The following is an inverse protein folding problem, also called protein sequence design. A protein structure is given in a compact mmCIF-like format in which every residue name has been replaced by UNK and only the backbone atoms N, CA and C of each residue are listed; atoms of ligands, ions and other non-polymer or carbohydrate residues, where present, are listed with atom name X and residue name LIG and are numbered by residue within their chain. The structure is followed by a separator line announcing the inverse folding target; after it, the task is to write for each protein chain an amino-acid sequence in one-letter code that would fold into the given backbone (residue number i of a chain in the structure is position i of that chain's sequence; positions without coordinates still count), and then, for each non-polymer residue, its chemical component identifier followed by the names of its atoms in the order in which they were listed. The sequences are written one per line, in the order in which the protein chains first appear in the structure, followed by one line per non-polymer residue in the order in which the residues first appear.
data_IF_721233441330
#
_entry.id   IF_721233441330
#
_cell.length_a   1.000
_cell.length_b   1.000
_cell.length_c   1.000
_cell.angle_alpha   90.00
_cell.angle_beta   90.00
_cell.angle_gamma   90.00
#
_symmetry.space_group_name_H-M   'P 1'
#
loop_
_entity.id
_entity.type
_entity.pdbx_description
1 polymer ?
#
# COMPACT_ATOMS: atom_id res chain seq x y z
N UNK A 1 47.23 -60.71 26.44
CA UNK A 1 45.74 -60.46 26.91
C UNK A 1 45.26 -59.30 26.28
N UNK A 2 44.53 -59.66 25.19
CA UNK A 2 43.93 -58.60 23.89
C UNK A 2 42.69 -58.10 24.50
N UNK A 3 42.71 -56.42 24.22
CA UNK A 3 41.64 -55.61 24.95
C UNK A 3 40.64 -55.99 24.04
N UNK A 4 39.03 -56.10 24.19
CA UNK A 4 37.80 -56.48 23.63
C UNK A 4 38.19 -55.27 22.72
N UNK A 5 37.72 -55.00 21.62
CA UNK A 5 37.47 -53.50 20.68
C UNK A 5 35.56 -53.35 20.77
N UNK A 6 34.45 -53.70 21.35
CA UNK A 6 33.30 -53.56 21.00
C UNK A 6 32.56 -52.14 22.17
N UNK A 7 33.41 -52.02 22.85
CA UNK A 7 32.42 -50.93 23.80
C UNK A 7 32.78 -49.21 23.67
N UNK A 8 32.83 -49.10 22.36
CA UNK A 8 33.41 -47.75 21.25
C UNK A 8 32.28 -47.33 20.61
N UNK A 9 31.24 -48.04 20.54
CA UNK A 9 30.24 -47.60 19.06
C UNK A 9 28.91 -47.25 19.68
N UNK A 10 28.36 -47.40 21.39
CA UNK A 10 27.33 -47.00 21.94
C UNK A 10 26.43 -45.61 22.58
N UNK A 11 27.83 -44.80 21.80
CA UNK A 11 27.66 -43.67 22.29
C UNK A 11 27.41 -42.13 21.81
N UNK A 12 27.46 -42.48 20.27
CA UNK A 12 27.51 -41.25 19.37
C UNK A 12 26.10 -41.19 18.44
N UNK A 13 25.35 -42.47 18.10
CA UNK A 13 24.44 -42.59 17.93
C UNK A 13 22.87 -41.54 17.87
N UNK A 14 22.66 -41.19 19.15
CA UNK A 14 21.85 -40.39 19.87
C UNK A 14 21.85 -38.95 19.69
N UNK A 15 22.95 -38.40 19.34
CA UNK A 15 22.91 -37.22 19.44
C UNK A 15 22.95 -35.88 17.65
N UNK A 16 22.70 -37.02 16.88
CA UNK A 16 22.32 -36.44 15.85
C UNK A 16 21.07 -36.34 14.75
N UNK A 17 20.06 -36.92 15.96
CA UNK A 17 18.55 -36.78 15.02
C UNK A 17 17.70 -35.17 15.95
N UNK A 18 18.35 -34.94 17.24
CA UNK A 18 17.57 -33.73 17.96
C UNK A 18 18.15 -32.75 16.73
N UNK A 19 19.45 -32.51 15.86
CA UNK A 19 19.60 -31.39 15.40
C UNK A 19 18.90 -30.48 14.47
N UNK A 20 18.51 -32.32 14.03
CA UNK A 20 18.34 -31.52 12.38
C UNK A 20 16.73 -31.35 12.45
N UNK A 21 15.48 -31.44 13.33
CA UNK A 21 14.37 -31.61 13.77
C UNK A 21 14.46 -29.43 14.54
N UNK A 22 15.07 -29.33 15.23
CA UNK A 22 15.35 -28.63 15.67
C UNK A 22 15.82 -27.54 14.65
N UNK A 23 16.57 -27.99 13.69
CA UNK A 23 16.66 -26.31 12.78
C UNK A 23 15.59 -26.67 11.31
N UNK A 24 14.98 -27.63 11.68
CA UNK A 24 13.91 -27.94 10.76
C UNK A 24 12.77 -27.11 11.27
N UNK A 25 12.22 -27.16 12.43
CA UNK A 25 11.47 -26.35 13.55
C UNK A 25 11.65 -25.12 13.55
N UNK A 26 13.30 -24.67 13.35
CA UNK A 26 13.57 -22.93 12.86
C UNK A 26 13.91 -22.83 11.68
N UNK A 27 13.70 -23.49 10.84
CA UNK A 27 13.36 -22.92 9.58
C UNK A 27 11.91 -23.37 8.95
N UNK A 28 11.02 -23.78 9.66
CA UNK A 28 9.52 -23.77 9.61
C UNK A 28 8.81 -22.78 10.36
N UNK A 29 9.52 -21.81 11.48
CA UNK A 29 9.33 -21.36 12.43
C UNK A 29 9.72 -19.66 11.57
N UNK A 30 10.68 -19.77 10.18
CA UNK A 30 11.34 -18.42 9.98
C UNK A 30 10.30 -18.45 8.70
N UNK A 31 9.97 -19.79 8.18
CA UNK A 31 8.80 -19.22 6.76
C UNK A 31 7.67 -19.22 7.54
N UNK A 32 6.92 -19.81 8.64
CA UNK A 32 5.81 -18.66 9.02
C UNK A 32 5.76 -17.49 9.35
N UNK A 33 6.79 -17.11 9.83
CA UNK A 33 7.08 -15.71 10.09
C UNK A 33 7.21 -14.87 9.36
N UNK A 34 8.29 -15.20 8.07
CA UNK A 34 8.26 -14.70 7.03
C UNK A 34 6.67 -14.78 5.89
N UNK A 35 6.44 -15.73 5.98
CA UNK A 35 4.59 -15.59 5.38
C UNK A 35 3.50 -15.16 5.76
N UNK A 36 4.05 -14.23 6.90
CA UNK A 36 2.97 -13.74 7.87
C UNK A 36 3.05 -12.12 7.74
N UNK A 37 3.59 -11.48 7.24
CA UNK A 37 3.64 -10.02 7.26
C UNK A 37 4.00 -9.93 5.57
N UNK A 38 4.23 -10.68 4.32
CA UNK A 38 4.61 -10.23 2.75
C UNK A 38 3.24 -10.67 2.31
N UNK A 39 2.64 -11.83 2.39
CA UNK A 39 1.38 -12.12 2.56
C UNK A 39 0.26 -11.44 2.75
N UNK A 40 0.00 -10.85 3.98
CA UNK A 40 -0.73 -9.61 3.98
C UNK A 40 -0.46 -8.25 3.74
N UNK A 41 0.62 -8.05 3.19
CA UNK A 41 0.84 -6.68 2.61
C UNK A 41 0.14 -7.02 1.50
N UNK A 42 0.86 -7.75 0.80
CA UNK A 42 -0.18 -8.31 -0.57
C UNK A 42 -0.95 -8.42 -0.97
N UNK A 43 -1.84 -9.23 0.07
CA UNK A 43 -3.16 -9.39 0.10
C UNK A 43 -3.84 -7.91 0.25
N UNK A 44 -3.42 -7.07 1.47
CA UNK A 44 -3.62 -5.59 1.31
C UNK A 44 -3.86 -4.73 -0.12
N UNK A 45 -2.90 -5.06 -0.83
CA UNK A 45 -2.35 -4.31 -1.78
C UNK A 45 -3.42 -4.87 -2.78
N UNK A 46 -3.29 -6.07 -3.00
CA UNK A 46 -4.44 -6.87 -4.37
C UNK A 46 -5.87 -6.27 -3.87
N UNK A 47 -6.11 -6.01 -2.52
CA UNK A 47 -7.71 -5.52 -1.81
C UNK A 47 -7.67 -4.26 -2.54
N UNK A 48 -6.45 -3.37 -2.02
CA UNK A 48 -6.77 -2.01 -2.30
C UNK A 48 -7.00 -1.82 -3.97
N UNK A 49 -5.72 -1.94 -5.19
CA UNK A 49 -5.91 -2.78 -6.52
C UNK A 49 -7.51 -2.52 -6.64
N UNK A 50 -7.82 -3.45 -6.65
CA UNK A 50 -9.26 -4.31 -6.62
C UNK A 50 -10.57 -2.96 -6.32
N UNK A 51 -10.26 -2.46 -5.19
CA UNK A 51 -11.53 -1.57 -4.88
C UNK A 51 -11.16 -0.24 -5.82
N UNK A 52 -9.65 0.46 -6.26
CA UNK A 52 -9.34 1.37 -7.01
C UNK A 52 -10.03 0.80 -8.45
N UNK A 53 -9.27 -0.23 -8.78
CA UNK A 53 -10.23 -0.48 -10.41
C UNK A 53 -11.60 -0.51 -10.45
N UNK A 54 -12.08 -1.37 -9.56
CA UNK A 54 -13.69 -1.22 -9.40
C UNK A 54 -14.41 0.28 -9.66
N UNK A 55 -13.88 1.35 -8.79
CA UNK A 55 -14.84 2.86 -8.74
C UNK A 55 -13.74 3.41 -10.15
N UNK A 56 -12.94 2.93 -10.93
CA UNK A 56 -12.20 3.25 -11.49
C UNK A 56 -13.17 3.22 -13.27
N UNK A 57 -13.61 2.25 -13.24
CA UNK A 57 -14.31 1.94 -14.06
C UNK A 57 -15.62 2.03 -14.06
N UNK A 58 -16.59 2.02 -13.32
CA UNK A 58 -17.76 2.20 -12.67
C UNK A 58 -17.64 4.08 -12.96
N UNK A 59 -16.54 5.02 -13.47
CA UNK A 59 -16.93 6.38 -13.20
C UNK A 59 -17.33 6.97 -12.54
N UNK A 60 -17.84 6.68 -11.03
CA UNK A 60 -18.50 6.75 -10.06
C UNK A 60 -17.61 8.78 -9.69
N UNK A 61 -18.46 9.96 -9.49
CA UNK A 61 -17.59 10.96 -8.93
C UNK A 61 -18.32 11.14 -7.46
N UNK A 62 -17.77 11.46 -6.78
CA UNK A 62 -18.13 11.96 -5.24
C UNK A 62 -17.80 13.01 -4.45
N UNK A 63 -18.65 13.53 -4.09
CA UNK A 63 -18.41 14.62 -3.13
C UNK A 63 -16.63 14.98 -2.58
N UNK A 64 -16.08 15.95 -2.82
CA UNK A 64 -14.53 16.31 -2.05
C UNK A 64 -14.83 16.75 -1.04
N UNK A 65 -14.11 15.89 -0.17
CA UNK A 65 -14.27 16.16 1.30
C UNK A 65 -13.09 16.60 1.82
N UNK A 66 -12.46 17.26 0.49
CA UNK A 66 -11.25 18.01 1.28
C UNK A 66 -9.83 16.92 1.44
N UNK A 67 -8.42 17.62 1.88
CA UNK A 67 -7.42 17.24 1.61
C UNK A 67 -7.05 17.50 3.07
N UNK A 68 -5.88 16.65 3.85
CA UNK A 68 -5.57 16.72 5.03
C UNK A 68 -4.33 18.17 5.05
N UNK A 69 -4.32 19.22 5.65
CA UNK A 69 -3.94 20.03 6.05
C UNK A 69 -2.19 19.99 5.65
N UNK A 70 -1.78 19.02 6.36
CA UNK A 70 -0.18 19.06 5.80
C UNK A 70 0.23 18.79 4.47
N UNK A 71 -0.94 18.26 4.13
CA UNK A 71 -0.12 17.35 2.71
C UNK A 71 -0.94 18.91 1.60
N UNK A 72 -1.97 19.58 1.99
CA UNK A 72 -2.29 20.96 1.31
C UNK A 72 -1.09 22.05 1.17
N UNK A 73 -0.10 21.95 2.47
CA UNK A 73 1.06 22.95 3.05
C UNK A 73 1.79 22.49 2.32
N UNK A 74 2.01 20.91 2.27
CA UNK A 74 3.46 20.54 1.38
C UNK A 74 3.19 20.90 -0.13
N UNK A 75 2.27 20.52 -0.72
CA UNK A 75 1.49 20.99 -1.93
C UNK A 75 1.67 22.49 -3.00
N UNK A 76 1.28 23.13 -1.74
CA UNK A 76 1.90 24.94 -1.75
C UNK A 76 3.26 24.89 -1.72
N UNK A 77 3.92 24.19 -1.61
CA UNK A 77 5.55 24.03 -0.91
C UNK A 77 6.49 24.30 -2.27
N UNK A 78 5.99 23.01 -2.94
CA UNK A 78 6.13 22.20 -4.12
C UNK A 78 5.67 23.00 -5.77
N UNK A 79 4.39 23.60 -5.31
CA UNK A 79 3.79 24.76 -6.79
C UNK A 79 4.99 25.67 -6.65
N UNK A 80 5.40 26.32 -5.52
CA UNK A 80 6.38 27.72 -5.50
C UNK A 80 7.67 27.51 -5.43
N UNK A 81 8.24 26.13 -5.01
CA UNK A 81 9.64 25.97 -5.92
C UNK A 81 9.49 25.70 -7.45
N UNK A 82 8.88 24.74 -8.07
CA UNK A 82 8.46 24.52 -9.35
C UNK A 82 7.42 25.14 -9.92
N UNK A 83 7.15 26.73 -10.26
CA UNK A 83 6.15 27.33 -10.64
C UNK A 83 5.79 26.96 -12.22
N UNK A 84 4.67 27.03 -12.49
CA UNK A 84 4.20 26.65 -13.81
C UNK A 84 4.85 24.83 -14.45
N UNK A 85 4.98 24.20 -13.71
CA UNK A 85 4.87 22.85 -14.02
C UNK A 85 4.38 22.00 -14.18
N UNK A 86 3.08 22.43 -13.37
CA UNK A 86 1.72 21.31 -12.91
C UNK A 86 0.70 22.59 -13.08
N UNK A 87 -0.47 21.78 -12.95
CA UNK A 87 -1.89 22.78 -12.73
C UNK A 87 -1.49 22.80 -10.68
N UNK A 88 -2.02 24.53 -10.44
CA UNK A 88 -1.97 24.86 -9.47
C UNK A 88 -2.50 24.33 -8.57
N UNK A 89 -1.95 24.04 -7.13
CA UNK A 89 -3.03 23.67 -6.12
C UNK A 89 -4.17 23.90 -5.95
N UNK A 90 -3.66 25.14 -5.94
CA UNK A 90 -5.21 25.77 -5.33
C UNK A 90 -6.87 25.76 -6.56
N UNK A 91 -5.74 25.99 -8.03
CA UNK A 91 -6.96 25.61 -9.11
C UNK A 91 -7.62 24.11 -9.23
N UNK A 92 -6.49 23.17 -8.45
CA UNK A 92 -6.77 21.95 -8.71
C UNK A 92 -8.33 21.31 -7.84
N UNK A 93 -7.93 22.05 -6.47
CA UNK A 93 -8.57 21.83 -5.62
C UNK A 93 -10.17 22.88 -5.75
N UNK A 94 -9.84 23.67 -6.06
CA UNK A 94 -11.00 24.37 -6.19
C UNK A 94 -11.73 23.54 -7.43
N UNK A 95 -11.53 23.11 -8.57
CA UNK A 95 -12.23 22.24 -9.54
C UNK A 95 -12.31 20.77 -8.67
N UNK A 96 -11.69 20.19 -8.23
CA UNK A 96 -12.53 18.63 -7.02
C UNK A 96 -13.67 19.05 -6.16
N UNK A 97 -13.80 20.89 -5.59
CA UNK A 97 -14.63 21.32 -4.88
C UNK A 97 -16.00 21.42 -6.25
N UNK A 98 -15.84 21.82 -6.90
CA UNK A 98 -16.57 22.55 -8.35
C UNK A 98 -17.91 21.05 -8.82
N UNK A 99 -16.47 20.19 -9.29
CA UNK A 99 -17.00 19.22 -10.17
C UNK A 99 -17.47 17.38 -9.53
N UNK A 100 -16.60 17.41 -7.98
CA UNK A 100 -16.39 16.05 -7.27
C UNK A 100 -14.96 15.55 -7.76
N UNK A 101 -15.29 14.66 -7.35
CA UNK A 101 -13.71 14.05 -7.77
C UNK A 101 -14.25 12.46 -7.61
N UNK A 102 -13.50 11.57 -8.30
CA UNK A 102 -13.34 10.57 -8.87
C UNK A 102 -11.92 9.67 -8.89
N UNK A 103 -12.09 8.21 -8.84
CA UNK A 103 -10.75 7.73 -8.87
C UNK A 103 -10.18 6.96 -9.89
N UNK A 104 -8.93 7.10 -9.93
CA UNK A 104 -8.29 6.74 -11.52
C UNK A 104 -7.00 6.18 -11.50
N UNK A 105 -6.91 4.86 -12.27
CA UNK A 105 -5.66 4.15 -11.88
C UNK A 105 -4.14 5.01 -12.81
N UNK A 106 -3.41 4.71 -12.16
CA UNK A 106 -2.28 5.48 -12.89
C UNK A 106 -1.91 4.72 -14.63
N UNK A 107 -0.86 5.25 -15.25
CA UNK A 107 -0.67 5.07 -16.87
C UNK A 107 0.10 3.53 -16.46
N UNK A 108 -0.10 3.74 -15.91
CA UNK A 108 1.13 2.25 -15.46
C UNK A 108 0.16 1.05 -14.74
N UNK A 109 -0.75 0.31 -14.27
CA UNK A 109 -1.42 -0.45 -13.94
C UNK A 109 -0.96 -1.47 -12.68
N UNK A 110 0.53 -1.85 -13.41
CA UNK A 110 1.29 -2.59 -12.25
C UNK A 110 1.51 -1.70 -11.50
N UNK A 111 2.24 -0.42 -11.72
CA UNK A 111 2.69 0.41 -10.53
C UNK A 111 2.11 0.90 -9.39
N UNK A 112 0.78 0.29 -9.15
CA UNK A 112 -0.23 0.39 -8.22
C UNK A 112 -0.66 1.49 -7.99
N UNK A 113 -0.10 2.24 -8.71
CA UNK A 113 -0.67 3.70 -8.61
C UNK A 113 -1.70 4.48 -8.96
N UNK A 114 -2.61 5.27 -7.92
CA UNK A 114 -3.59 5.06 -7.48
C UNK A 114 -4.06 6.70 -7.64
N UNK A 115 -5.18 7.72 -7.96
CA UNK A 115 -5.26 8.63 -8.08
C UNK A 115 -6.68 9.58 -8.09
N UNK A 116 -6.71 10.74 -7.14
CA UNK A 116 -7.52 11.53 -6.83
C UNK A 116 -7.96 12.46 -8.11
N UNK A 117 -8.95 12.89 -9.04
CA UNK A 117 -8.92 13.34 -10.42
C UNK A 117 -10.22 14.52 -10.01
N UNK A 118 -10.24 15.54 -10.56
CA UNK A 118 -11.63 16.06 -10.70
C UNK A 118 -12.58 15.61 -11.25
N UNK A 119 -13.45 14.89 -11.34
CA UNK A 119 -14.68 14.15 -12.02
C UNK A 119 -14.95 14.80 -13.26
N UNK A 120 -15.04 15.75 -13.53
CA UNK A 120 -15.58 16.42 -14.98
C UNK A 120 -14.24 15.99 -16.44
N UNK A 121 -12.88 15.37 -15.52
CA UNK A 121 -12.06 15.01 -16.31
C UNK A 121 -12.02 13.39 -17.15
N UNK A 122 -11.73 13.23 -18.19
CA UNK A 122 -12.09 12.10 -18.92
C UNK A 122 -11.09 11.31 -19.25
N UNK A 123 -9.41 11.89 -19.08
CA UNK A 123 -8.17 10.92 -19.15
C UNK A 123 -7.58 11.00 -18.64
N UNK A 124 -6.70 10.89 -18.17
CA UNK A 124 -5.12 10.37 -17.23
C UNK A 124 -3.77 11.59 -18.06
N UNK A 125 -4.17 12.82 -17.64
CA UNK A 125 -2.66 13.41 -18.18
C UNK A 125 -2.22 13.75 -16.71
N UNK A 126 -1.13 13.76 -16.87
CA UNK A 126 0.17 13.65 -15.57
C UNK A 126 -0.11 14.85 -14.80
N UNK A 127 -0.50 16.09 -14.94
CA UNK A 127 -0.41 17.67 -14.54
C UNK A 127 -1.71 17.57 -13.09
N UNK A 128 -2.21 16.36 -13.41
CA UNK A 128 -3.82 16.69 -12.31
C UNK A 128 -3.55 15.50 -11.60
N UNK A 129 -2.53 14.25 -11.60
CA UNK A 129 -2.03 13.18 -10.56
C UNK A 129 -1.48 13.47 -9.36
N UNK A 130 -1.97 14.31 -8.89
CA UNK A 130 -1.31 14.59 -7.92
C UNK A 130 -1.78 14.40 -6.49
N UNK A 131 -3.13 14.21 -6.27
CA UNK A 131 -4.16 13.86 -4.97
C UNK A 131 -4.30 12.22 -5.06
N UNK A 132 -3.71 11.65 -3.78
CA UNK A 132 -3.70 10.37 -3.32
C UNK A 132 -4.61 9.97 -2.46
N UNK A 133 -5.14 8.88 -2.78
CA UNK A 133 -6.28 8.40 -1.66
C UNK A 133 -6.27 8.66 -0.21
N UNK A 134 -4.54 8.53 0.39
CA UNK A 134 -4.46 8.79 1.61
C UNK A 134 -4.82 10.57 2.18
N UNK A 135 -3.89 11.25 0.96
CA UNK A 135 -4.49 12.82 1.44
C UNK A 135 -6.03 13.08 1.35
N UNK A 136 -6.76 12.77 1.46
CA UNK A 136 -8.51 12.88 1.72
C UNK A 136 -8.36 13.13 3.00
N UNK A 137 -9.35 14.09 3.48
CA UNK A 137 -9.95 14.09 4.65
C UNK A 137 -10.95 12.78 4.73
N UNK A 138 -10.76 12.34 5.89
CA UNK A 138 -12.19 11.23 6.27
C UNK A 138 -13.23 11.64 7.22
N UNK A 139 -14.49 12.06 6.28
CA UNK A 139 -15.65 12.88 7.48
C UNK A 139 -16.73 12.00 6.88
N UNK A 140 -17.58 11.95 8.06
CA UNK A 140 -18.92 11.04 8.41
C UNK A 140 -19.80 11.13 6.65
N UNK A 141 -19.63 12.05 5.81
CA UNK A 141 -20.71 11.94 4.48
C UNK A 141 -19.91 11.43 3.25
N UNK A 142 -18.44 11.19 3.55
CA UNK A 142 -18.22 10.32 2.13
C UNK A 142 -18.41 8.89 2.27
N UNK A 143 -18.35 8.51 1.17
CA UNK A 143 -18.50 7.00 0.93
C UNK A 143 -18.36 6.35 1.40
N UNK A 144 -18.84 5.05 1.73
CA UNK A 144 -18.01 3.95 2.23
C UNK A 144 -17.41 2.98 1.74
N UNK A 145 -17.24 2.76 0.40
CA UNK A 145 -16.00 2.28 -0.16
C UNK A 145 -14.86 3.21 -0.64
N UNK A 146 -15.04 4.44 -1.02
CA UNK A 146 -14.03 5.83 -0.82
C UNK A 146 -13.57 5.38 0.42
N UNK A 147 -14.22 5.78 1.64
CA UNK A 147 -13.69 5.77 2.86
C UNK A 147 -12.94 4.33 2.80
N UNK A 148 -13.27 3.10 2.79
CA UNK A 148 -11.91 2.16 2.90
C UNK A 148 -11.10 2.08 1.94
N UNK A 149 -10.51 2.84 0.48
CA UNK A 149 -9.93 2.79 -0.39
C UNK A 149 -8.66 4.09 0.49
N UNK A 150 -9.22 4.84 0.88
CA UNK A 150 -8.01 5.99 1.84
C UNK A 150 -7.77 5.22 2.87
N UNK A 151 -8.54 4.40 3.37
CA UNK A 151 -8.17 3.35 4.99
C UNK A 151 -6.95 2.55 4.55
N UNK A 152 -6.67 2.27 3.45
CA UNK A 152 -6.46 0.98 3.07
C UNK A 152 -4.85 1.33 2.58
N UNK A 153 -5.08 2.56 1.76
CA UNK A 153 -3.67 3.50 1.05
C UNK A 153 -3.27 4.54 2.44
N UNK A 154 -3.93 4.26 3.35
CA UNK A 154 -2.62 5.08 4.37
C UNK A 154 -2.26 3.81 4.99
N UNK A 155 -2.59 2.70 5.28
CA UNK A 155 -2.09 1.50 6.12
C UNK A 155 -0.92 0.95 5.42
N UNK A 156 -1.03 0.93 3.72
CA UNK A 156 0.03 0.42 3.04
C UNK A 156 0.92 1.57 3.04
N UNK A 157 1.13 2.83 3.14
CA UNK A 157 2.06 3.82 3.08
C UNK A 157 3.00 3.76 4.21
N UNK A 158 1.96 3.64 5.42
CA UNK A 158 2.76 3.57 6.95
C UNK A 158 3.28 1.78 7.02
N UNK A 159 3.29 0.58 6.44
CA UNK A 159 3.77 0.01 6.50
C UNK A 159 5.33 0.00 5.75
N UNK A 160 5.49 0.61 4.69
CA UNK A 160 6.93 0.46 4.23
C UNK A 160 7.84 1.74 5.12
N UNK A 161 6.83 2.69 5.49
CA UNK A 161 7.98 3.55 6.39
C UNK A 161 9.09 3.34 7.74
N UNK A 162 8.78 1.94 8.05
CA UNK A 162 9.52 1.05 8.92
C UNK A 162 11.17 0.56 8.64
#
# INVERSE_FOLDING_TARGET
MRQNPENRRAVNEGLNDHRDEKEEARRMQKAIEGFSYRDMLNENAARFMSSAAEMSESRESFPFPGIELEVHTKMIATDREFPGYTTPVDTLLDRCRGEGIRVMLGKNPESGNVYIVPAGRNEPDNEDMFILPRHLQINEMMDGDLRVLVIRDRLRYQSVRR
#
